data_IF_050782582095
#
_entry.id   IF_050782582095
#
_cell.length_a   1.000
_cell.length_b   1.000
_cell.length_c   1.000
_cell.angle_alpha   90.00
_cell.angle_beta   90.00
_cell.angle_gamma   90.00
#
_symmetry.space_group_name_H-M   'P 1'
#
loop_
_entity.id
_entity.type
_entity.pdbx_description
1 polymer ?
#
# COMPACT_ATOMS: atom_id res chain seq x y z
N UNK A 1 -35.90 -8.03 23.00
CA UNK A 1 -35.21 -7.67 22.17
C UNK A 1 -34.38 -9.04 21.71
N UNK A 2 -34.13 -9.06 20.24
CA UNK A 2 -32.92 -10.03 19.38
C UNK A 2 -31.54 -10.04 20.32
N UNK A 3 -31.02 -10.71 21.11
CA UNK A 3 -29.21 -10.67 21.91
C UNK A 3 -29.26 -11.95 21.01
N UNK A 4 -27.89 -12.10 20.58
CA UNK A 4 -26.71 -12.86 20.51
C UNK A 4 -25.40 -13.05 21.30
N UNK A 5 -24.85 -14.16 21.43
CA UNK A 5 -23.10 -14.34 21.92
C UNK A 5 -22.20 -13.70 20.87
N UNK A 6 -21.51 -12.70 21.20
CA UNK A 6 -21.09 -12.31 20.74
C UNK A 6 -19.73 -13.35 20.85
N UNK A 7 -19.44 -13.47 19.37
CA UNK A 7 -18.39 -14.42 18.75
C UNK A 7 -16.62 -14.47 18.82
N UNK A 8 -16.42 -13.42 19.19
CA UNK A 8 -15.23 -12.54 19.66
C UNK A 8 -14.78 -12.18 20.63
N UNK A 9 -15.85 -11.78 21.91
CA UNK A 9 -15.04 -11.92 23.23
C UNK A 9 -15.50 -12.66 24.30
N UNK A 10 -16.94 -13.54 23.78
CA UNK A 10 -17.18 -14.65 24.13
C UNK A 10 -18.53 -14.00 25.13
N UNK A 11 -18.94 -13.07 25.16
CA UNK A 11 -19.61 -12.64 26.12
C UNK A 11 -21.03 -12.76 25.65
N UNK A 12 -21.73 -13.55 26.50
CA UNK A 12 -23.50 -13.54 26.09
C UNK A 12 -24.31 -12.24 26.10
N UNK A 13 -25.09 -12.76 25.62
CA UNK A 13 -26.15 -11.71 24.52
C UNK A 13 -25.51 -9.92 24.76
N UNK A 14 -24.69 -9.83 24.24
CA UNK A 14 -23.68 -8.51 24.26
C UNK A 14 -24.00 -8.17 22.53
N UNK A 15 -24.37 -8.87 21.61
CA UNK A 15 -24.80 -8.66 20.33
C UNK A 15 -26.04 -7.83 20.24
N UNK A 16 -26.29 -6.52 19.90
CA UNK A 16 -27.58 -6.22 19.77
C UNK A 16 -27.36 -5.99 18.30
N UNK A 17 -28.57 -6.11 17.23
CA UNK A 17 -29.39 -5.75 16.56
C UNK A 17 -28.99 -4.25 16.18
N UNK A 18 -28.07 -3.77 14.51
CA UNK A 18 -28.62 -2.19 14.39
C UNK A 18 -29.20 -2.58 12.70
N UNK A 19 -30.20 -1.41 12.49
CA UNK A 19 -30.67 -1.41 11.07
C UNK A 19 -30.25 0.58 10.89
N UNK A 20 -30.56 0.50 9.38
CA UNK A 20 -30.04 1.57 8.79
C UNK A 20 -28.80 2.72 9.13
N UNK A 21 -28.20 1.87 9.56
CA UNK A 21 -26.70 2.84 10.02
C UNK A 21 -26.49 3.42 8.95
N UNK A 22 -25.58 4.25 8.57
CA UNK A 22 -24.22 4.81 7.99
C UNK A 22 -23.11 5.12 8.19
N UNK A 23 -22.33 4.53 7.34
CA UNK A 23 -21.01 4.27 7.93
C UNK A 23 -20.03 5.40 6.85
N UNK A 24 -18.65 5.92 6.79
CA UNK A 24 -17.82 6.52 5.55
C UNK A 24 -16.45 5.81 5.90
N UNK A 25 -16.70 5.41 4.63
CA UNK A 25 -14.97 4.40 4.35
C UNK A 25 -14.04 5.69 4.28
N UNK A 26 -13.09 5.21 4.57
CA UNK A 26 -11.79 6.67 4.29
C UNK A 26 -10.27 5.39 3.22
N UNK A 27 -10.10 6.07 2.62
CA UNK A 27 -8.63 5.18 1.83
C UNK A 27 -7.74 6.49 1.31
N UNK A 28 -6.52 6.55 1.54
CA UNK A 28 -5.41 7.81 1.11
C UNK A 28 -6.32 9.14 0.99
N UNK A 29 -7.28 9.14 1.90
CA UNK A 29 -7.83 10.85 2.11
C UNK A 29 -9.40 10.37 1.33
N UNK A 30 -9.24 9.53 0.53
CA UNK A 30 -10.55 9.40 -0.18
C UNK A 30 -11.77 9.02 0.80
N UNK A 31 -13.19 9.72 0.55
CA UNK A 31 -14.18 8.84 1.75
C UNK A 31 -14.98 8.71 0.52
N UNK A 32 -15.54 7.35 0.99
CA UNK A 32 -17.23 7.04 0.44
C UNK A 32 -17.78 6.62 1.73
N UNK A 33 -19.14 7.15 1.65
CA UNK A 33 -20.24 6.79 2.35
C UNK A 33 -20.68 5.91 1.78
N UNK A 34 -21.40 4.69 2.83
CA UNK A 34 -22.47 3.83 2.32
C UNK A 34 -23.37 3.61 3.55
N UNK A 35 -24.23 3.98 3.12
CA UNK A 35 -25.66 4.51 3.76
C UNK A 35 -26.50 2.95 3.66
N UNK A 36 -27.83 2.76 5.09
CA UNK A 36 -28.49 1.60 4.75
C UNK A 36 -28.04 0.13 5.33
N UNK A 37 -27.11 0.18 6.05
CA UNK A 37 -26.26 -0.82 6.81
C UNK A 37 -27.14 -1.27 7.76
N UNK A 38 -27.36 -2.62 7.67
CA UNK A 38 -27.38 -3.41 8.92
C UNK A 38 -26.62 -4.91 9.51
N UNK A 39 -26.90 -5.40 10.64
CA UNK A 39 -25.95 -5.66 11.10
C UNK A 39 -26.23 -6.11 12.43
N UNK A 40 -24.96 -6.74 13.66
CA UNK A 40 -25.15 -6.82 14.66
C UNK A 40 -23.53 -6.52 15.57
N UNK A 41 -23.98 -5.52 16.56
CA UNK A 41 -22.58 -5.16 17.46
C UNK A 41 -22.64 -5.63 18.39
N UNK A 42 -21.57 -6.25 19.26
CA UNK A 42 -20.70 -5.81 20.48
C UNK A 42 -20.94 -5.01 21.29
N UNK A 43 -21.80 -4.81 21.74
CA UNK A 43 -22.17 -3.39 23.03
C UNK A 43 -20.63 -3.62 24.23
N UNK A 44 -19.91 -4.49 24.44
CA UNK A 44 -18.98 -4.76 25.14
C UNK A 44 -17.40 -4.39 24.53
N UNK A 45 -16.76 -5.14 23.62
CA UNK A 45 -16.12 -5.31 22.80
C UNK A 45 -15.99 -4.52 21.36
N UNK A 46 -17.03 -3.92 20.51
CA UNK A 46 -17.04 -2.85 19.52
C UNK A 46 -17.42 -3.54 18.78
N UNK A 47 -16.63 -5.12 18.28
CA UNK A 47 -16.72 -6.08 16.82
C UNK A 47 -17.88 -5.89 16.81
N UNK A 48 -18.29 -6.22 15.27
CA UNK A 48 -19.63 -6.25 14.16
C UNK A 48 -19.90 -6.84 12.80
N UNK A 49 -20.77 -7.29 12.92
CA UNK A 49 -20.68 -8.24 11.66
C UNK A 49 -22.27 -7.71 11.09
N UNK A 50 -21.89 -7.60 9.36
CA UNK A 50 -23.36 -6.95 8.54
C UNK A 50 -23.76 -8.17 8.21
N UNK A 51 -24.94 -7.65 7.78
CA UNK A 51 -26.01 -8.96 7.38
C UNK A 51 -25.24 -8.65 5.72
N UNK A 52 -25.70 -10.25 5.38
CA UNK A 52 -24.95 -10.13 3.72
C UNK A 52 -24.82 -9.64 2.90
N UNK A 53 -26.29 -8.36 2.26
CA UNK A 53 -26.91 -7.96 1.48
C UNK A 53 -26.10 -6.43 2.08
N UNK A 54 -25.87 -6.26 3.66
CA UNK A 54 -25.05 -4.43 3.93
C UNK A 54 -23.69 -5.60 4.03
N UNK A 55 -23.13 -6.23 3.77
CA UNK A 55 -21.38 -6.86 3.43
C UNK A 55 -21.27 -6.62 2.42
N UNK A 56 -22.04 -7.39 1.65
CA UNK A 56 -21.57 -7.09 -0.34
C UNK A 56 -21.81 -5.10 -0.63
N UNK A 57 -22.34 -4.33 -0.10
CA UNK A 57 -23.01 -3.26 -0.27
C UNK A 57 -21.38 -2.52 0.29
N UNK A 58 -20.87 -2.68 1.66
CA UNK A 58 -20.11 -2.24 2.30
C UNK A 58 -18.47 -2.87 1.65
N UNK A 59 -18.50 -4.02 1.05
CA UNK A 59 -17.18 -4.82 0.40
C UNK A 59 -16.84 -3.49 -0.86
N UNK A 60 -18.47 -3.95 -1.90
CA UNK A 60 -17.92 -3.43 -3.21
C UNK A 60 -17.47 -1.80 -2.96
N UNK A 61 -18.40 -0.90 -2.34
CA UNK A 61 -17.94 0.66 -1.70
C UNK A 61 -16.26 0.26 -1.09
N UNK A 62 -15.71 -0.21 -0.69
CA UNK A 62 -14.58 -0.10 0.21
C UNK A 62 -13.39 -0.83 -1.30
N UNK A 63 -13.95 -1.60 -1.94
CA UNK A 63 -13.16 -1.81 -3.36
C UNK A 63 -12.95 -1.05 -4.45
N UNK A 64 -14.24 -0.55 -4.50
CA UNK A 64 -14.27 0.79 -5.56
C UNK A 64 -13.04 1.96 -5.11
N UNK A 65 -13.22 2.15 -3.50
CA UNK A 65 -12.64 3.13 -3.38
C UNK A 65 -10.83 2.72 -3.42
N UNK A 66 -10.51 1.60 -2.81
CA UNK A 66 -9.06 0.92 -3.09
C UNK A 66 -8.52 0.89 -4.70
N UNK A 67 -9.34 0.29 -5.72
CA UNK A 67 -9.58 0.72 -6.81
C UNK A 67 -9.00 1.91 -7.87
N UNK A 68 -9.77 3.10 -7.18
CA UNK A 68 -10.18 4.39 -7.48
C UNK A 68 -8.51 5.17 -7.02
N UNK A 69 -8.04 4.67 -5.94
CA UNK A 69 -7.36 5.10 -5.29
C UNK A 69 -5.72 4.78 -5.89
N UNK A 70 -5.67 3.42 -6.24
CA UNK A 70 -4.72 2.82 -6.63
C UNK A 70 -4.54 3.35 -8.80
N UNK A 71 -5.69 3.46 -9.26
CA UNK A 71 -5.76 4.51 -10.51
C UNK A 71 -4.97 5.51 -10.80
N UNK A 72 -5.65 6.60 -9.55
CA UNK A 72 -5.30 7.64 -9.55
C UNK A 72 -3.47 7.29 -9.13
N UNK A 73 -2.46 7.02 -8.03
CA UNK A 73 -1.59 6.65 -8.17
C UNK A 73 -0.55 6.54 -9.35
N UNK A 74 -1.33 5.17 -9.86
CA UNK A 74 -0.55 4.53 -11.34
C UNK A 74 -1.05 6.09 -12.50
N UNK A 75 -2.06 6.41 -12.50
CA UNK A 75 -2.03 7.85 -13.67
C UNK A 75 -0.75 8.59 -13.46
N UNK A 76 -0.37 9.17 -12.08
CA UNK A 76 0.18 9.92 -11.87
C UNK A 76 1.66 9.24 -11.92
N UNK A 77 1.50 8.30 -11.76
CA UNK A 77 3.26 7.73 -12.22
C UNK A 77 3.64 7.39 -13.68
N UNK A 78 2.35 6.98 -14.23
CA UNK A 78 2.36 7.36 -15.78
C UNK A 78 2.75 8.88 -16.42
N UNK A 79 2.59 9.94 -15.47
CA UNK A 79 2.31 11.53 -16.27
C UNK A 79 3.72 11.66 -15.94
N UNK A 80 4.22 11.27 -14.78
CA UNK A 80 5.32 11.86 -14.30
C UNK A 80 6.76 10.88 -14.82
N UNK A 81 6.24 9.85 -15.55
CA UNK A 81 7.51 8.74 -16.29
C UNK A 81 7.79 9.35 -17.58
N UNK A 82 6.47 10.00 -17.98
CA UNK A 82 6.35 10.22 -19.53
C UNK A 82 7.09 11.80 -19.89
N UNK A 83 7.24 12.53 -18.70
CA UNK A 83 7.34 13.78 -18.31
C UNK A 83 9.20 13.81 -18.30
N UNK A 84 9.15 12.50 -17.54
CA UNK A 84 10.86 12.12 -17.99
C UNK A 84 11.60 11.64 -19.06
N UNK A 85 10.67 11.25 -19.84
CA UNK A 85 11.20 10.49 -20.81
C UNK A 85 11.60 9.05 -20.93
N UNK A 86 11.05 8.71 -20.01
CA UNK A 86 11.54 6.97 -19.75
C UNK A 86 10.10 5.96 -20.17
N UNK A 87 10.66 5.06 -20.84
CA UNK A 87 9.92 3.81 -20.94
C UNK A 87 9.46 3.13 -19.65
N UNK A 88 8.85 2.70 -19.88
CA UNK A 88 8.19 1.61 -18.64
C UNK A 88 9.56 0.74 -18.55
N UNK A 89 10.07 0.04 -18.65
CA UNK A 89 11.38 -1.01 -19.11
C UNK A 89 12.74 -0.17 -18.10
N UNK A 90 12.70 1.32 -18.84
CA UNK A 90 14.02 2.05 -18.59
C UNK A 90 13.57 2.50 -16.91
N UNK A 91 11.97 2.82 -16.37
CA UNK A 91 11.98 3.50 -15.14
C UNK A 91 12.05 2.03 -14.34
N UNK A 92 11.59 0.75 -14.50
CA UNK A 92 12.15 -0.38 -13.91
C UNK A 92 13.46 -0.23 -13.77
N UNK A 93 14.29 -0.70 -14.53
CA UNK A 93 15.78 -0.69 -14.29
C UNK A 93 16.54 0.49 -13.72
N UNK A 94 16.18 1.48 -13.49
CA UNK A 94 16.77 2.78 -13.20
C UNK A 94 16.01 3.43 -11.64
N UNK A 95 14.42 3.19 -11.54
CA UNK A 95 14.19 3.51 -10.18
C UNK A 95 13.37 2.73 -9.20
N UNK A 96 13.32 1.72 -9.92
CA UNK A 96 12.37 0.24 -8.88
C UNK A 96 12.92 -0.80 -8.70
N UNK A 97 13.96 -1.68 -9.41
CA UNK A 97 14.74 -2.73 -9.47
C UNK A 97 13.49 -3.78 -9.02
N UNK A 98 12.52 -3.96 -9.84
CA UNK A 98 11.28 -4.82 -10.03
C UNK A 98 11.35 -5.46 -10.39
N UNK A 99 10.49 -6.48 -11.09
CA UNK A 99 9.94 -7.26 -12.29
C UNK A 99 9.61 -6.81 -13.63
N UNK A 100 10.13 -7.02 -14.44
CA UNK A 100 9.66 -6.31 -15.49
C UNK A 100 8.71 -5.50 -16.22
N UNK A 101 7.49 -5.44 -15.37
CA UNK A 101 6.05 -5.75 -15.93
C UNK A 101 6.02 -4.49 -14.94
N UNK A 102 6.38 -4.52 -13.49
CA UNK A 102 6.42 -3.47 -12.51
C UNK A 102 5.32 -2.40 -13.17
N UNK A 103 5.75 -1.48 -13.33
CA UNK A 103 5.41 0.20 -13.84
C UNK A 103 3.98 -0.43 -14.69
N UNK A 104 3.98 -1.42 -15.51
CA UNK A 104 3.16 -1.87 -15.97
C UNK A 104 1.64 -1.80 -15.06
N UNK A 105 2.07 -2.56 -14.25
CA UNK A 105 0.80 -3.05 -13.29
C UNK A 105 0.88 -1.44 -12.02
N UNK A 106 1.51 -1.10 -11.85
CA UNK A 106 1.52 0.35 -10.98
C UNK A 106 0.33 1.07 -11.82
N UNK A 107 0.90 1.42 -13.62
CA UNK A 107 0.70 2.55 -13.84
C UNK A 107 -1.26 2.25 -14.19
N UNK A 108 -1.34 0.85 -14.22
CA UNK A 108 -3.29 -0.04 -14.77
C UNK A 108 -3.74 -0.09 -12.90
N UNK A 109 -2.62 0.38 -12.23
CA UNK A 109 -3.28 0.12 -10.43
C UNK A 109 -3.52 -1.51 -10.22
N UNK A 110 -3.15 -2.52 -11.04
CA UNK A 110 -3.22 -3.62 -10.65
C UNK A 110 -2.10 -4.25 -9.70
N UNK A 111 -1.22 -3.03 -8.79
CA UNK A 111 -0.55 -3.36 -8.04
C UNK A 111 0.11 -1.39 -7.46
N UNK A 112 -0.13 -1.86 -6.09
CA UNK A 112 0.44 -0.17 -5.81
C UNK A 112 2.22 -0.42 -5.61
N UNK A 113 2.59 1.09 -6.04
CA UNK A 113 3.74 1.41 -5.84
C UNK A 113 4.55 1.71 -4.71
N UNK A 114 5.56 0.93 -4.31
CA UNK A 114 5.89 1.05 -2.96
C UNK A 114 6.74 2.85 -2.38
N UNK A 115 5.98 3.12 -1.30
CA UNK A 115 6.03 4.16 -1.31
C UNK A 115 7.42 5.52 -1.44
N UNK A 116 8.72 4.79 -1.15
CA UNK A 116 10.08 5.16 -1.91
C UNK A 116 9.85 5.25 -3.15
N UNK A 117 9.41 4.66 -4.02
CA UNK A 117 9.43 5.05 -5.41
C UNK A 117 8.53 6.19 -6.08
N UNK A 118 6.95 6.25 -5.15
CA UNK A 118 6.11 7.24 -5.28
C UNK A 118 7.09 8.29 -4.76
N UNK A 119 7.43 8.59 -4.00
CA UNK A 119 8.35 9.63 -3.14
C UNK A 119 9.33 10.28 -4.28
N UNK A 120 10.33 9.52 -5.09
CA UNK A 120 11.33 9.54 -5.93
C UNK A 120 10.89 10.02 -7.14
N UNK A 121 9.78 9.39 -7.92
CA UNK A 121 9.39 10.13 -9.12
C UNK A 121 8.62 11.36 -9.00
N UNK A 122 7.99 11.80 -7.31
CA UNK A 122 7.60 13.04 -7.11
C UNK A 122 8.54 14.33 -7.23
N UNK A 123 9.67 13.53 -6.61
CA UNK A 123 10.47 14.73 -6.38
C UNK A 123 11.42 14.95 -7.82
N UNK A 124 11.68 13.62 -8.41
CA UNK A 124 12.03 14.13 -10.26
C UNK A 124 11.11 15.11 -11.34
N UNK A 125 9.79 14.70 -10.75
CA UNK A 125 9.02 15.25 -11.28
C UNK A 125 8.74 16.88 -11.10
N UNK A 126 9.48 17.08 -9.54
CA UNK A 126 9.70 18.44 -9.28
C UNK A 126 10.79 18.71 -9.82
N UNK A 127 12.33 18.17 -9.89
CA UNK A 127 13.19 18.53 -10.41
C UNK A 127 13.99 17.53 -11.43
N UNK A 128 13.07 17.94 -12.75
CA UNK A 128 13.97 17.15 -13.61
C UNK A 128 15.19 16.85 -14.00
N UNK A 129 15.77 17.51 -13.32
CA UNK A 129 17.79 17.56 -14.13
C UNK A 129 18.04 16.67 -13.11
N UNK A 130 17.46 16.20 -12.23
CA UNK A 130 18.53 15.35 -11.20
C UNK A 130 18.00 13.55 -11.45
N UNK A 131 17.55 13.37 -12.64
CA UNK A 131 17.40 12.24 -13.54
C UNK A 131 19.17 11.63 -14.02
N UNK A 132 19.60 12.77 -13.96
CA UNK A 132 20.92 12.79 -15.14
C UNK A 132 21.55 12.02 -13.35
N UNK A 133 21.67 12.35 -12.01
CA UNK A 133 22.13 12.22 -10.70
C UNK A 133 21.92 11.01 -10.73
N UNK A 134 20.78 10.60 -10.62
CA UNK A 134 19.86 9.48 -10.50
C UNK A 134 20.43 8.57 -11.08
N UNK A 135 20.50 8.76 -12.69
CA UNK A 135 21.00 7.61 -13.48
C UNK A 135 22.87 7.38 -12.92
N UNK A 136 23.46 7.87 -12.44
CA UNK A 136 24.77 8.00 -12.32
C UNK A 136 24.53 7.11 -10.80
N UNK A 137 24.05 7.59 -9.60
CA UNK A 137 23.70 7.04 -8.66
C UNK A 137 23.45 5.41 -8.59
N UNK A 138 22.95 4.96 -9.75
CA UNK A 138 21.94 4.16 -10.44
C UNK A 138 23.20 2.76 -10.35
N UNK A 139 23.87 3.23 -11.19
CA UNK A 139 25.26 2.76 -11.31
C UNK A 139 26.03 1.94 -10.06
N UNK A 140 26.21 2.69 -8.52
CA UNK A 140 26.40 2.27 -7.17
C UNK A 140 28.09 2.43 -7.18
N UNK A 141 28.61 3.60 -8.24
CA UNK A 141 29.89 3.48 -8.53
C UNK A 141 31.06 3.83 -6.93
N UNK A 142 29.72 4.95 -6.58
CA UNK A 142 30.25 5.46 -5.09
C UNK A 142 30.42 4.39 -4.16
N UNK A 143 29.69 3.55 -3.78
CA UNK A 143 29.43 2.64 -3.11
C UNK A 143 30.37 1.19 -3.46
N UNK A 144 31.60 1.08 -4.48
CA UNK A 144 32.55 -0.13 -4.58
C UNK A 144 33.46 0.33 -3.67
N UNK A 145 33.18 1.57 -2.96
CA UNK A 145 34.59 1.44 -1.83
C UNK A 145 34.19 1.25 -0.32
N UNK A 146 33.91 0.21 -0.42
CA UNK A 146 33.14 -0.44 1.22
C UNK A 146 34.80 -1.41 1.25
N UNK A 147 35.65 -1.11 2.16
CA UNK A 147 36.30 -1.95 2.93
C UNK A 147 35.78 -2.47 3.96
N UNK A 148 35.47 -4.46 3.66
CA UNK A 148 35.22 -5.61 5.08
C UNK A 148 36.53 -5.81 5.28
N UNK A 149 36.80 -5.71 6.92
CA UNK A 149 38.15 -6.22 7.27
C UNK A 149 37.08 -7.66 7.97
N UNK A 150 37.04 -8.75 6.66
CA UNK A 150 36.62 -10.19 7.51
C UNK A 150 38.00 -10.71 8.77
N UNK A 151 37.23 -10.22 9.82
CA UNK A 151 37.80 -11.47 11.18
C UNK A 151 37.56 -12.62 11.35
N UNK A 152 38.56 -13.14 9.99
CA UNK A 152 38.48 -14.90 10.39
C UNK A 152 39.20 -15.10 11.38
N UNK A 153 38.60 -15.76 12.66
CA UNK A 153 38.71 -16.01 13.90
C UNK A 153 39.81 -17.56 14.01
N UNK A 154 40.60 -17.84 13.71
CA UNK A 154 41.72 -18.72 13.32
C UNK A 154 42.60 -18.02 13.97
N UNK A 155 43.30 -16.68 13.95
CA UNK A 155 44.70 -16.52 14.62
C UNK A 155 44.44 -16.61 15.85
N UNK A 156 43.37 -16.09 16.23
CA UNK A 156 43.37 -16.25 17.83
C UNK A 156 43.42 -17.08 19.01
N UNK A 157 43.27 -18.66 18.05
CA UNK A 157 43.32 -19.22 19.26
C UNK A 157 44.85 -20.13 18.96
N UNK A 158 46.30 -19.84 18.37
CA UNK A 158 47.37 -20.22 18.21
C UNK A 158 48.27 -20.07 18.98
N UNK A 159 47.67 -19.08 20.36
CA UNK A 159 48.74 -18.68 21.40
C UNK A 159 48.25 -19.10 22.89
N UNK A 160 47.81 -19.98 23.08
CA UNK A 160 47.89 -20.82 24.21
C UNK A 160 48.20 -22.35 24.48
#
# INVERSE_FOLDING_TARGET
MNTQHCFICGAPDAMRRFESRSETLRVNGMERRVDDLSGWECQLCGDGMHDPDSSDRYSAASDELVRTARTMIGNEMKRIRRKLHLTQKEAVQLLSGGGHNAFSRYERGELLPPKPLVLLMRLLDRYPHLLADARVLAEGADLRGFTHTANTGQEALKAS
#
